data_IF_821835006615
#
_entry.id   IF_821835006615
#
_cell.length_a   1.000
_cell.length_b   1.000
_cell.length_c   1.000
_cell.angle_alpha   90.00
_cell.angle_beta   90.00
_cell.angle_gamma   90.00
#
_symmetry.space_group_name_H-M   'P 1'
#
loop_
_entity.id
_entity.type
_entity.pdbx_description
1 polymer ?
#
# COMPACT_ATOMS: atom_id res chain seq x y z
N UNK A 1 -53.44 34.93 0.94
CA UNK A 1 -52.62 33.40 1.51
C UNK A 1 -50.89 33.33 0.81
N UNK A 2 -50.25 33.62 2.55
CA UNK A 2 -48.77 33.68 1.60
C UNK A 2 -48.04 32.17 1.71
N UNK A 3 -47.64 31.79 0.67
CA UNK A 3 -46.25 30.33 0.92
C UNK A 3 -45.47 30.94 1.67
N UNK A 4 -44.57 30.17 2.33
CA UNK A 4 -43.49 30.07 2.77
C UNK A 4 -42.13 29.68 2.10
N UNK A 5 -41.44 30.85 2.45
CA UNK A 5 -40.07 30.62 1.33
C UNK A 5 -39.24 29.93 2.04
N UNK A 6 -39.40 28.32 1.65
CA UNK A 6 -38.09 27.58 2.53
C UNK A 6 -37.35 26.73 1.56
N UNK A 7 -37.01 27.45 0.97
CA UNK A 7 -35.51 26.22 -0.14
C UNK A 7 -34.35 27.85 -0.40
N UNK A 8 -33.76 27.42 0.64
CA UNK A 8 -31.69 27.87 0.27
C UNK A 8 -31.14 27.62 1.57
N UNK A 9 -30.56 26.67 1.63
CA UNK A 9 -29.46 26.53 2.29
C UNK A 9 -28.94 25.57 2.94
N UNK A 10 -29.19 24.64 1.67
CA UNK A 10 -28.58 23.01 1.31
C UNK A 10 -27.33 23.22 0.45
N UNK A 11 -26.96 23.68 -0.28
CA UNK A 11 -26.23 23.71 -1.49
C UNK A 11 -24.98 23.82 -1.74
N UNK A 12 -23.91 24.68 -1.08
CA UNK A 12 -22.84 24.76 -1.11
C UNK A 12 -21.94 23.39 -1.27
N UNK A 13 -21.95 22.93 -0.08
CA UNK A 13 -20.99 21.99 0.26
C UNK A 13 -20.92 20.31 -0.62
N UNK A 14 -22.07 20.05 -0.85
CA UNK A 14 -22.06 19.24 -1.76
C UNK A 14 -21.87 19.32 -2.97
N UNK A 15 -21.82 20.34 -3.75
CA UNK A 15 -21.40 21.47 -4.94
C UNK A 15 -19.74 21.30 -4.85
N UNK A 16 -19.36 21.67 -3.93
CA UNK A 16 -17.40 22.40 -3.72
C UNK A 16 -16.98 20.61 -3.43
N UNK A 17 -17.36 19.38 -2.88
CA UNK A 17 -16.86 18.24 -2.61
C UNK A 17 -16.82 17.22 -4.07
N UNK A 18 -18.31 17.61 -4.91
CA UNK A 18 -18.21 16.84 -5.94
C UNK A 18 -17.43 17.53 -6.64
N UNK A 19 -17.43 19.23 -7.39
CA UNK A 19 -16.26 20.05 -8.01
C UNK A 19 -14.82 19.19 -7.67
N UNK A 20 -14.59 19.66 -5.99
CA UNK A 20 -13.19 18.82 -6.47
C UNK A 20 -12.79 17.58 -6.33
N UNK A 21 -13.57 16.20 -6.18
CA UNK A 21 -13.36 15.18 -7.01
C UNK A 21 -13.22 15.12 -8.26
N UNK A 22 -13.90 15.65 -9.15
CA UNK A 22 -14.15 15.90 -10.55
C UNK A 22 -13.12 16.51 -10.73
N UNK A 23 -12.72 17.34 -10.41
CA UNK A 23 -11.46 18.39 -10.57
C UNK A 23 -10.28 17.98 -10.27
N UNK A 24 -9.96 16.86 -9.30
CA UNK A 24 -8.79 16.34 -8.86
C UNK A 24 -9.02 14.81 -10.12
N UNK A 25 -9.95 13.92 -10.14
CA UNK A 25 -9.85 13.11 -10.87
C UNK A 25 -9.37 13.64 -12.09
N UNK A 26 -9.80 14.46 -13.03
CA UNK A 26 -9.22 14.97 -14.32
C UNK A 26 -8.30 15.39 -14.23
N UNK A 27 -7.60 16.08 -13.12
CA UNK A 27 -6.50 16.41 -13.03
C UNK A 27 -5.12 15.36 -12.99
N UNK A 28 -5.68 14.12 -12.47
CA UNK A 28 -4.55 13.31 -12.26
C UNK A 28 -4.71 11.73 -13.49
N UNK A 29 -6.05 12.24 -13.70
CA UNK A 29 -6.17 10.91 -15.35
C UNK A 29 -5.75 10.82 -16.44
N UNK A 30 -5.06 12.31 -16.69
CA UNK A 30 -3.91 12.39 -17.85
C UNK A 30 -2.98 11.95 -17.98
N UNK A 31 -2.34 11.72 -19.52
CA UNK A 31 -1.19 11.83 -19.44
C UNK A 31 -0.46 12.86 -19.04
N UNK A 32 1.00 12.82 -18.39
CA UNK A 32 1.45 13.58 -18.04
C UNK A 32 0.87 14.38 -16.86
N UNK A 33 0.23 13.93 -16.13
CA UNK A 33 -0.18 14.61 -14.84
C UNK A 33 0.43 14.90 -13.03
N UNK A 34 1.77 13.94 -13.69
CA UNK A 34 2.97 13.64 -12.74
C UNK A 34 3.76 15.17 -13.35
N UNK A 35 3.59 16.04 -14.18
CA UNK A 35 4.13 16.97 -14.38
C UNK A 35 3.57 17.97 -13.61
N UNK A 36 1.87 18.03 -13.50
CA UNK A 36 1.34 19.32 -13.02
C UNK A 36 1.46 18.82 -11.52
N UNK A 37 1.75 17.60 -11.16
CA UNK A 37 1.93 17.20 -9.94
C UNK A 37 3.56 17.11 -8.81
N UNK A 38 4.37 17.90 -9.89
CA UNK A 38 5.47 18.10 -9.26
C UNK A 38 6.01 18.20 -7.94
N UNK A 39 5.02 18.94 -6.91
CA UNK A 39 5.04 19.56 -5.66
C UNK A 39 5.03 17.96 -5.01
N UNK A 40 4.27 17.28 -5.48
CA UNK A 40 4.55 15.76 -4.85
C UNK A 40 5.94 14.75 -5.17
N UNK A 41 5.78 14.97 -6.57
CA UNK A 41 6.70 13.30 -7.35
C UNK A 41 7.32 14.59 -8.11
N UNK A 42 8.84 14.19 -7.55
CA UNK A 42 9.99 14.67 -8.55
C UNK A 42 9.90 13.71 -10.16
N UNK A 43 9.88 12.64 -9.90
CA UNK A 43 10.44 11.70 -11.16
C UNK A 43 9.76 9.99 -10.82
N UNK A 44 8.79 9.80 -12.02
CA UNK A 44 8.37 8.48 -11.94
C UNK A 44 8.96 7.66 -13.04
N UNK A 45 9.51 6.45 -12.27
CA UNK A 45 10.33 5.07 -12.81
C UNK A 45 9.22 4.23 -12.78
N UNK A 46 9.04 3.81 -14.33
CA UNK A 46 7.96 2.35 -15.06
C UNK A 46 9.26 1.88 -14.93
N UNK A 47 9.09 0.21 -14.00
CA UNK A 47 9.91 -0.45 -13.81
C UNK A 47 8.89 -2.11 -14.61
N UNK A 48 9.33 -2.19 -16.17
CA UNK A 48 9.55 -3.38 -16.76
C UNK A 48 10.25 -4.39 -17.21
N UNK A 49 9.38 -5.60 -16.59
CA UNK A 49 10.78 -6.96 -16.72
C UNK A 49 9.82 -7.80 -18.25
N UNK A 50 10.74 -7.96 -19.05
CA UNK A 50 10.02 -8.58 -19.70
C UNK A 50 9.44 -9.75 -19.91
N UNK A 51 10.00 -10.79 -19.28
CA UNK A 51 9.58 -12.25 -18.72
C UNK A 51 8.16 -12.06 -17.90
N UNK A 52 7.70 -11.09 -16.56
CA UNK A 52 6.84 -10.77 -16.43
C UNK A 52 6.18 -9.56 -16.66
N UNK A 53 5.37 -9.39 -17.62
CA UNK A 53 4.53 -8.26 -18.02
C UNK A 53 3.85 -7.74 -17.38
N UNK A 54 3.51 -8.36 -16.76
CA UNK A 54 2.20 -8.48 -15.77
C UNK A 54 2.57 -8.23 -14.24
N UNK A 55 3.26 -8.09 -13.82
CA UNK A 55 4.27 -7.38 -12.55
C UNK A 55 3.74 -6.78 -11.74
N UNK A 56 3.16 -6.43 -10.90
CA UNK A 56 2.52 -5.29 -9.94
C UNK A 56 2.92 -5.40 -8.68
N UNK A 57 2.50 -4.08 -7.45
CA UNK A 57 2.54 -4.54 -6.33
C UNK A 57 3.91 -4.40 -5.45
N UNK A 58 4.72 -3.64 -6.19
CA UNK A 58 6.06 -3.64 -6.24
C UNK A 58 6.52 -3.15 -4.81
N UNK A 59 7.85 -4.21 -4.00
CA UNK A 59 8.30 -3.81 -2.64
C UNK A 59 9.13 -4.05 -2.33
N UNK A 60 9.76 -1.96 -2.67
CA UNK A 60 11.20 -1.94 -3.00
C UNK A 60 12.22 -1.96 -1.17
N UNK A 61 13.39 -2.53 -1.28
CA UNK A 61 14.21 -2.71 -0.22
C UNK A 61 15.96 -2.14 -0.54
N UNK A 62 16.31 -1.21 0.03
CA UNK A 62 17.85 -0.22 0.10
C UNK A 62 18.73 -1.38 0.01
N UNK A 63 19.74 -1.52 -1.14
CA UNK A 63 21.09 -2.65 -0.79
C UNK A 63 22.19 -1.69 -0.48
N UNK A 64 23.20 -2.45 -0.44
CA UNK A 64 24.46 -1.96 -1.15
C UNK A 64 24.47 -1.35 -2.10
N UNK A 65 24.34 -1.98 -3.53
CA UNK A 65 24.98 -1.56 -4.99
C UNK A 65 23.07 -0.84 -5.08
N UNK A 66 22.46 -1.30 -4.69
CA UNK A 66 20.94 -0.53 -5.55
C UNK A 66 19.83 -1.01 -4.94
N UNK A 67 19.09 -1.73 -5.57
CA UNK A 67 17.31 -2.40 -4.57
C UNK A 67 17.08 -3.69 -4.61
N UNK A 68 16.78 -4.23 -3.96
CA UNK A 68 15.83 -5.50 -4.13
C UNK A 68 14.53 -5.00 -4.52
N UNK A 69 14.02 -5.38 -5.97
CA UNK A 69 12.27 -5.27 -5.73
C UNK A 69 11.50 -6.83 -5.52
N UNK A 70 10.43 -6.64 -4.84
CA UNK A 70 9.80 -7.84 -4.53
C UNK A 70 8.71 -7.33 -5.12
N UNK A 71 7.42 -7.87 -6.07
CA UNK A 71 7.07 -7.86 -6.79
C UNK A 71 5.48 -9.10 -6.67
N UNK A 72 5.14 -8.87 -7.23
CA UNK A 72 3.60 -9.78 -7.24
C UNK A 72 3.62 -10.10 -8.93
N UNK A 73 3.08 -11.31 -9.09
CA UNK A 73 2.74 -11.47 -10.76
C UNK A 73 1.98 -12.39 -10.83
N UNK A 74 0.82 -12.90 -11.50
CA UNK A 74 -0.37 -13.70 -12.09
C UNK A 74 -0.22 -14.40 -13.22
N UNK A 75 -0.49 -15.65 -13.05
CA UNK A 75 0.11 -16.58 -13.98
C UNK A 75 -1.70 -17.28 -14.12
N UNK A 76 -1.62 -17.10 -15.40
CA UNK A 76 -2.96 -17.57 -15.60
C UNK A 76 -2.95 -19.19 -16.55
N UNK A 77 -3.93 -19.76 -14.92
CA UNK A 77 -4.02 -21.32 -16.38
C UNK A 77 -4.93 -21.48 -17.25
N UNK A 78 -4.31 -21.95 -18.16
CA UNK A 78 -5.38 -22.53 -19.58
C UNK A 78 -6.56 -22.86 -19.72
N UNK A 79 -6.27 -24.37 -18.85
CA UNK A 79 -7.47 -25.20 -18.05
C UNK A 79 -8.23 -24.78 -17.23
N UNK A 80 -8.13 -23.23 -16.58
CA UNK A 80 -8.91 -23.13 -15.77
C UNK A 80 -10.78 -22.50 -16.09
N UNK A 81 -11.35 -22.60 -16.24
CA UNK A 81 -12.88 -22.04 -16.73
C UNK A 81 -12.94 -20.93 -16.05
N UNK A 82 -12.89 -19.82 -16.96
CA UNK A 82 -13.54 -18.48 -16.65
C UNK A 82 -14.07 -17.79 -15.93
N UNK A 83 -14.64 -18.69 -15.01
CA UNK A 83 -16.27 -18.66 -14.05
C UNK A 83 -15.40 -18.81 -12.70
N UNK A 84 -14.19 -19.40 -12.16
CA UNK A 84 -13.71 -19.96 -10.83
C UNK A 84 -12.91 -18.41 -10.48
N UNK A 85 -13.46 -18.35 -9.32
CA UNK A 85 -12.38 -17.05 -8.24
C UNK A 85 -11.10 -17.84 -8.19
N UNK A 86 -10.25 -19.00 -8.86
CA UNK A 86 -9.19 -19.61 -8.55
C UNK A 86 -8.85 -19.62 -10.00
N UNK A 87 -9.08 -18.69 -10.86
CA UNK A 87 -8.56 -18.35 -12.51
C UNK A 87 -7.31 -18.03 -12.59
N UNK A 88 -6.72 -17.50 -11.42
CA UNK A 88 -5.22 -17.18 -11.27
C UNK A 88 -4.27 -17.86 -10.33
N UNK A 89 -3.52 -18.26 -10.57
CA UNK A 89 -2.63 -18.28 -9.55
C UNK A 89 -1.48 -16.79 -9.84
N UNK A 90 -1.17 -17.10 -8.10
CA UNK A 90 -0.58 -15.63 -7.87
C UNK A 90 1.01 -15.87 -7.32
N UNK A 91 2.27 -15.65 -7.16
CA UNK A 91 3.32 -15.72 -6.98
C UNK A 91 4.31 -14.09 -6.78
N UNK A 92 4.72 -14.22 -6.04
CA UNK A 92 6.04 -13.49 -5.57
C UNK A 92 7.36 -13.69 -6.38
N UNK A 93 8.02 -12.76 -7.09
CA UNK A 93 9.11 -12.89 -7.40
C UNK A 93 10.32 -11.57 -7.13
N UNK A 94 11.15 -11.48 -7.11
CA UNK A 94 12.30 -10.60 -6.65
C UNK A 94 13.48 -10.25 -7.76
N UNK A 95 13.99 -9.40 -8.07
CA UNK A 95 14.85 -8.91 -9.09
C UNK A 95 15.76 -8.03 -8.33
N UNK A 96 17.06 -7.24 -8.31
CA UNK A 96 18.16 -6.77 -7.91
C UNK A 96 17.92 -5.88 -9.12
N UNK A 97 18.02 -4.26 -8.52
CA UNK A 97 18.17 -3.23 -9.33
C UNK A 97 19.04 -2.39 -9.12
N UNK A 98 19.98 -1.94 -10.06
CA UNK A 98 20.81 -0.53 -9.68
C UNK A 98 19.99 0.65 -9.21
N UNK A 99 21.45 1.74 -9.19
CA UNK A 99 20.54 2.82 -7.87
C UNK A 99 19.34 3.27 -9.74
N UNK A 100 19.54 3.50 -10.57
CA UNK A 100 18.98 4.17 -11.67
C UNK A 100 17.78 2.97 -11.76
N UNK A 101 17.50 2.29 -10.94
CA UNK A 101 16.06 1.08 -10.58
C UNK A 101 16.25 0.50 -12.50
N UNK A 102 17.15 -0.16 -12.90
CA UNK A 102 17.82 -0.36 -14.23
C UNK A 102 17.51 -2.59 -13.36
N UNK A 103 16.76 -3.08 -13.83
CA UNK A 103 17.42 -4.73 -13.73
C UNK A 103 18.87 -5.21 -13.67
N UNK A 104 19.69 -5.78 -12.78
CA UNK A 104 20.97 -6.40 -12.60
C UNK A 104 21.27 -8.06 -12.38
N UNK A 105 20.25 -8.46 -11.91
CA UNK A 105 20.01 -9.61 -11.97
C UNK A 105 18.81 -10.50 -12.81
N UNK A 106 19.23 -11.92 -12.76
CA UNK A 106 17.78 -12.75 -13.19
C UNK A 106 16.90 -12.66 -12.34
N UNK A 107 15.69 -12.76 -12.78
CA UNK A 107 14.08 -12.79 -11.96
C UNK A 107 14.50 -14.15 -11.49
N UNK A 108 14.02 -13.86 -9.72
CA UNK A 108 13.42 -15.37 -9.24
C UNK A 108 12.50 -15.32 -8.72
N UNK A 109 11.76 -16.26 -9.02
CA UNK A 109 10.35 -16.59 -8.52
C UNK A 109 10.89 -16.89 -6.79
N UNK A 110 9.82 -16.56 -6.16
CA UNK A 110 10.20 -17.48 -4.66
C UNK A 110 9.13 -18.90 -4.22
N UNK A 111 10.02 -19.90 -3.57
CA UNK A 111 9.36 -21.29 -3.40
C UNK A 111 8.64 -20.64 -1.99
N UNK A 112 7.22 -20.30 -2.04
CA UNK A 112 6.63 -19.55 -1.03
C UNK A 112 5.29 -20.84 -0.57
N UNK A 113 5.80 -22.03 -0.94
CA UNK A 113 4.80 -23.05 -0.52
C UNK A 113 3.45 -22.81 -1.03
N UNK A 114 2.96 -21.68 -1.78
CA UNK A 114 1.81 -21.25 -2.77
C UNK A 114 1.55 -21.16 -4.23
N UNK A 115 0.14 -20.68 -4.39
CA UNK A 115 0.21 -20.55 -5.89
C UNK A 115 -0.55 -19.39 -5.21
N UNK A 116 -0.64 -18.95 -4.35
CA UNK A 116 -1.95 -17.70 -4.25
C UNK A 116 -1.27 -16.26 -3.20
N UNK A 117 -0.06 -16.47 -3.08
CA UNK A 117 0.86 -15.37 -2.97
C UNK A 117 0.64 -13.94 -3.24
N UNK A 118 0.35 -13.01 -2.36
CA UNK A 118 -0.39 -11.72 -2.59
C UNK A 118 0.33 -10.61 -2.30
N UNK A 119 0.85 -9.24 -2.55
CA UNK A 119 0.99 -8.20 -2.40
C UNK A 119 2.34 -8.46 -1.08
N UNK A 120 3.43 -8.26 -1.82
CA UNK A 120 4.63 -8.62 -0.67
C UNK A 120 4.54 -7.15 -0.55
N UNK A 121 4.94 -7.22 0.72
CA UNK A 121 5.65 -5.99 1.80
C UNK A 121 7.18 -6.36 2.46
N UNK A 122 8.39 -6.09 2.06
CA UNK A 122 9.69 -6.49 2.91
C UNK A 122 10.04 -5.64 3.77
N UNK A 123 10.58 -6.00 4.48
CA UNK A 123 11.69 -5.51 5.38
C UNK A 123 12.97 -5.89 5.89
N UNK A 124 14.02 -5.67 6.07
CA UNK A 124 15.81 -6.04 6.17
C UNK A 124 15.38 -5.15 8.22
N UNK A 125 15.59 -6.51 8.96
CA UNK A 125 16.17 -6.55 10.65
C UNK A 125 16.83 -7.57 10.55
N UNK A 126 18.48 -7.32 11.42
CA UNK A 126 18.95 -8.42 11.88
C UNK A 126 19.65 -9.29 10.93
N UNK A 127 20.07 -8.39 9.47
CA UNK A 127 20.47 -9.03 8.52
C UNK A 127 19.40 -10.10 7.85
N UNK A 128 18.44 -10.14 8.06
CA UNK A 128 17.51 -11.29 7.65
C UNK A 128 16.43 -10.15 6.78
N UNK A 129 15.94 -11.38 5.69
CA UNK A 129 14.94 -10.28 5.00
C UNK A 129 13.13 -10.45 5.36
N UNK A 130 12.54 -10.19 6.35
CA UNK A 130 11.15 -10.50 6.36
C UNK A 130 10.19 -10.10 5.10
N UNK A 131 9.19 -10.92 4.56
CA UNK A 131 8.70 -10.80 3.16
C UNK A 131 7.44 -11.15 3.65
N UNK A 132 6.05 -10.48 4.22
CA UNK A 132 5.15 -10.09 4.70
C UNK A 132 4.17 -10.50 3.33
N UNK A 133 3.19 -11.28 3.14
CA UNK A 133 2.31 -11.51 2.29
C UNK A 133 1.13 -12.30 2.46
N UNK A 134 -0.13 -11.77 1.96
CA UNK A 134 -1.69 -12.46 2.00
C UNK A 134 -1.54 -13.99 1.30
N UNK A 135 -2.09 -14.74 1.57
CA UNK A 135 -2.28 -16.06 1.00
C UNK A 135 -3.82 -17.14 0.94
N UNK A 136 -3.95 -17.13 0.58
CA UNK A 136 -5.76 -18.19 0.31
C UNK A 136 -5.15 -19.26 1.18
N UNK A 137 -6.28 -19.66 2.16
CA UNK A 137 -6.19 -20.89 2.66
C UNK A 137 -7.26 -21.96 1.53
N UNK A 138 -6.33 -22.98 0.82
CA UNK A 138 -6.55 -23.89 0.05
C UNK A 138 -7.90 -24.75 0.67
N UNK A 139 -8.11 -24.80 1.77
CA UNK A 139 -8.95 -25.30 2.26
C UNK A 139 -10.34 -25.05 2.29
N UNK A 140 -10.31 -23.25 2.28
CA UNK A 140 -11.46 -22.55 2.48
C UNK A 140 -11.01 -21.44 2.24
N UNK A 141 -11.05 -21.08 0.49
CA UNK A 141 -10.60 -20.20 -0.33
C UNK A 141 -11.22 -18.76 -0.35
N UNK A 142 -12.73 -18.89 0.82
CA UNK A 142 -12.98 -17.36 1.21
C UNK A 142 -11.96 -16.85 2.73
N UNK A 143 -11.02 -17.46 2.98
CA UNK A 143 -10.46 -17.20 4.11
C UNK A 143 -9.58 -16.70 3.22
N UNK A 144 -8.95 -15.53 3.86
CA UNK A 144 -7.12 -14.96 3.58
C UNK A 144 -6.49 -14.80 5.04
N UNK A 145 -5.24 -15.12 4.92
CA UNK A 145 -4.48 -15.06 6.59
C UNK A 145 -2.85 -14.02 5.55
N UNK A 146 -2.69 -13.73 6.58
CA UNK A 146 -1.12 -12.73 6.66
C UNK A 146 -0.29 -14.13 6.98
N UNK A 147 1.14 -14.25 5.93
CA UNK A 147 2.01 -15.20 5.94
C UNK A 147 3.47 -14.33 6.07
N UNK A 148 4.60 -14.72 6.85
CA UNK A 148 5.60 -14.09 6.37
C UNK A 148 6.47 -15.30 6.35
N UNK A 149 7.48 -14.33 5.06
CA UNK A 149 8.68 -15.69 5.11
C UNK A 149 10.21 -15.60 5.53
N UNK A 150 11.30 -15.90 5.73
CA UNK A 150 11.94 -15.13 6.27
C UNK A 150 13.25 -15.84 4.89
N UNK A 151 13.78 -15.13 4.53
CA UNK A 151 14.53 -15.23 3.49
C UNK A 151 16.18 -14.51 3.82
N UNK A 152 16.96 -15.17 3.07
CA UNK A 152 18.34 -14.98 3.30
C UNK A 152 18.79 -13.86 2.55
N UNK A 153 19.89 -12.73 2.96
CA UNK A 153 19.33 -11.64 1.92
C UNK A 153 20.32 -11.40 1.16
N UNK A 154 21.43 -11.99 0.69
CA UNK A 154 21.75 -12.40 -0.52
C UNK A 154 21.45 -13.42 -1.13
N UNK A 155 21.27 -14.65 -1.25
CA UNK A 155 20.22 -15.42 -1.98
C UNK A 155 19.00 -15.03 -3.04
N UNK A 156 18.24 -14.46 -1.46
CA UNK A 156 16.69 -14.87 -1.26
C UNK A 156 16.25 -16.01 -1.30
N UNK A 157 17.11 -16.67 -0.85
CA UNK A 157 16.67 -18.34 -0.39
C UNK A 157 15.36 -18.10 0.60
N UNK A 158 13.98 -18.97 0.60
CA UNK A 158 13.30 -19.05 1.89
C UNK A 158 13.88 -19.74 2.87
N UNK A 159 14.15 -19.29 3.88
CA UNK A 159 14.97 -20.34 5.21
C UNK A 159 13.33 -20.63 5.90
N UNK A 160 12.27 -19.87 6.41
CA UNK A 160 11.83 -20.45 6.95
C UNK A 160 10.05 -19.84 6.53
N UNK A 161 9.24 -19.98 6.62
CA UNK A 161 7.62 -19.73 6.26
C UNK A 161 6.69 -19.83 7.56
N UNK A 162 6.40 -18.50 7.92
CA UNK A 162 5.73 -18.43 9.29
C UNK A 162 4.13 -18.48 8.92
N UNK A 163 2.32 -19.02 9.30
CA UNK A 163 1.46 -18.75 9.50
C UNK A 163 1.74 -17.71 10.48
N UNK A 164 1.01 -16.28 10.32
CA UNK A 164 1.13 -15.64 11.61
C UNK A 164 0.02 -15.59 12.35
N UNK A 165 -0.10 -15.49 13.36
CA UNK A 165 -1.18 -16.07 14.64
C UNK A 165 -1.66 -14.49 14.87
N UNK A 166 -3.09 -14.59 14.96
CA UNK A 166 -3.90 -13.97 15.87
C UNK A 166 -4.60 -12.41 14.75
N UNK A 167 -4.70 -13.14 13.61
CA UNK A 167 -5.92 -12.52 12.60
C UNK A 167 -7.70 -12.94 13.14
N UNK A 168 -8.14 -11.41 13.22
CA UNK A 168 -9.55 -11.64 13.72
C UNK A 168 -10.25 -11.92 12.59
N UNK A 169 -9.94 -11.24 11.39
CA UNK A 169 -11.01 -11.11 10.32
C UNK A 169 -11.25 -12.84 9.19
N UNK A 170 -12.01 -13.03 8.70
CA UNK A 170 -12.17 -13.80 7.54
C UNK A 170 -10.91 -13.41 6.27
N UNK A 171 -10.91 -12.43 6.46
CA UNK A 171 -9.78 -12.29 4.61
C UNK A 171 -8.74 -10.41 5.75
N UNK A 172 -7.65 -12.10 6.38
CA UNK A 172 -6.31 -11.04 6.58
C UNK A 172 -5.68 -10.23 5.68
N UNK A 173 -5.26 -9.26 5.31
CA UNK A 173 -4.51 -8.32 4.68
C UNK A 173 -3.96 -6.93 4.74
N UNK A 174 -3.13 -6.23 4.45
CA UNK A 174 -2.73 -5.38 4.17
C UNK A 174 -1.89 -4.86 5.34
N UNK A 175 -1.40 -5.76 6.27
CA UNK A 175 -0.44 -5.53 7.46
C UNK A 175 0.33 -4.73 6.98
N UNK A 176 1.08 -3.78 7.53
CA UNK A 176 2.14 -2.79 7.73
C UNK A 176 3.58 -2.75 8.66
N UNK A 177 4.42 -4.07 8.04
CA UNK A 177 5.01 -3.90 8.50
C UNK A 177 6.43 -3.54 9.03
N UNK A 178 6.76 -3.08 10.50
CA UNK A 178 8.14 -1.57 10.08
C UNK A 178 9.26 -2.33 11.34
N UNK A 179 10.40 -1.64 11.24
CA UNK A 179 11.23 -1.79 12.36
C UNK A 179 11.38 -0.70 13.04
N UNK A 180 11.64 -0.81 14.63
CA UNK A 180 10.74 0.09 15.62
C UNK A 180 11.99 -0.24 16.84
N UNK A 181 11.79 0.78 17.29
CA UNK A 181 13.12 0.56 18.62
C UNK A 181 12.94 1.62 19.72
N UNK A 182 11.97 0.49 20.85
CA UNK A 182 12.04 0.97 22.03
C UNK A 182 12.57 0.28 23.08
N UNK A 183 13.32 1.61 24.14
CA UNK A 183 14.07 1.37 25.03
C UNK A 183 15.14 0.72 24.93
N UNK A 184 15.93 0.79 23.54
CA UNK A 184 16.92 0.78 23.08
C UNK A 184 17.04 -1.10 22.37
N UNK A 185 15.60 -1.44 22.74
CA UNK A 185 15.69 -2.78 21.88
C UNK A 185 15.04 -2.38 20.80
N UNK A 186 15.40 -3.32 19.33
CA UNK A 186 14.94 -3.03 18.40
C UNK A 186 13.89 -4.31 18.10
N UNK A 187 12.77 -4.48 17.62
CA UNK A 187 11.54 -5.19 17.29
C UNK A 187 11.47 -5.04 16.04
N UNK A 188 10.31 -6.52 15.65
CA UNK A 188 9.28 -6.26 13.76
C UNK A 188 8.41 -5.92 15.09
N UNK A 189 7.07 -4.48 14.49
CA UNK A 189 6.25 -4.45 14.22
C UNK A 189 5.42 -4.48 13.53
N UNK A 190 4.05 -3.94 13.35
CA UNK A 190 3.46 -3.77 12.56
C UNK A 190 2.10 -3.13 12.64
N UNK A 191 1.48 -2.26 11.98
CA UNK A 191 0.28 -1.71 11.67
C UNK A 191 -0.67 -2.84 10.99
N UNK A 192 -1.64 -3.20 11.92
CA UNK A 192 -2.66 -3.98 12.07
C UNK A 192 -3.72 -3.73 11.13
N UNK A 193 -4.86 -2.67 11.64
CA UNK A 193 -5.64 -1.85 11.26
C UNK A 193 -4.92 -0.15 11.57
N UNK A 194 -5.13 0.40 10.13
CA UNK A 194 -4.85 1.45 9.85
C UNK A 194 -6.25 2.71 10.27
N UNK A 195 -7.10 2.22 10.12
CA UNK A 195 -8.30 2.93 10.78
C UNK A 195 -8.57 2.88 12.10
N UNK A 196 -8.19 1.94 12.97
CA UNK A 196 -8.18 2.26 14.31
C UNK A 196 -6.49 2.44 14.91
N UNK A 197 -5.52 2.95 14.21
CA UNK A 197 -4.21 3.00 14.43
C UNK A 197 -3.26 2.00 15.02
N UNK A 198 -4.42 1.02 14.95
CA UNK A 198 -4.12 -0.28 15.83
C UNK A 198 -2.53 -0.91 15.29
N UNK A 199 -1.47 -0.93 16.54
CA UNK A 199 0.09 -1.66 16.07
C UNK A 199 0.44 -2.86 16.78
N UNK A 200 0.97 -3.83 16.37
CA UNK A 200 1.13 -4.85 16.91
C UNK A 200 2.73 -5.27 17.02
N UNK A 201 3.29 -5.82 18.28
CA UNK A 201 4.72 -6.11 18.16
C UNK A 201 4.65 -7.55 17.31
N UNK A 202 5.78 -8.19 16.79
CA UNK A 202 5.63 -9.44 16.62
C UNK A 202 7.13 -9.59 17.50
N UNK A 203 6.85 -10.96 17.61
CA UNK A 203 8.21 -11.36 18.83
C UNK A 203 8.21 -13.11 18.68
N UNK A 204 9.09 -14.04 18.04
CA UNK A 204 9.60 -15.32 18.02
C UNK A 204 10.05 -16.02 19.92
N UNK A 205 8.77 -16.42 20.91
CA UNK A 205 9.11 -17.26 21.70
C UNK A 205 9.16 -18.45 21.41
N UNK A 206 10.60 -19.47 22.08
CA UNK A 206 10.53 -20.55 21.92
C UNK A 206 9.77 -21.47 20.92
N UNK A 207 10.80 -20.86 19.44
CA UNK A 207 10.55 -21.43 18.71
C UNK A 207 8.98 -20.76 17.75
N UNK A 208 8.07 -20.32 18.58
CA UNK A 208 6.57 -19.95 17.94
C UNK A 208 6.67 -18.28 17.90
N UNK A 209 5.92 -17.74 16.72
CA UNK A 209 5.71 -16.42 16.56
C UNK A 209 4.26 -16.33 17.54
N UNK A 210 4.15 -15.13 18.04
CA UNK A 210 3.22 -14.43 18.67
C UNK A 210 3.09 -13.05 18.40
N UNK A 211 1.86 -12.61 18.51
CA UNK A 211 1.56 -11.34 18.28
C UNK A 211 1.08 -10.02 19.16
N UNK A 212 1.65 -8.98 20.21
CA UNK A 212 1.15 -8.38 20.89
C UNK A 212 0.69 -7.07 20.77
N UNK A 213 -0.37 -6.62 21.03
CA UNK A 213 -1.62 -4.79 20.58
C UNK A 213 -0.84 -4.39 21.18
N UNK A 214 0.13 -3.27 20.94
CA UNK A 214 0.40 -2.30 21.76
C UNK A 214 -0.57 -1.60 21.52
N UNK A 215 -1.44 -1.37 22.32
CA UNK A 215 -2.79 -0.23 22.69
C UNK A 215 -2.63 1.13 22.29
N UNK A 216 -2.67 1.86 21.04
CA UNK A 216 -2.91 2.82 21.03
C UNK A 216 -4.57 3.30 21.85
N UNK A 217 -4.42 4.85 22.40
CA UNK A 217 -5.55 4.87 22.51
C UNK A 217 -6.43 4.96 20.81
N UNK A 218 -7.64 4.44 21.14
CA UNK A 218 -8.57 4.96 19.96
C UNK A 218 -8.84 6.70 19.97
N UNK A 219 -8.12 6.92 18.87
CA UNK A 219 -7.72 8.50 18.68
C UNK A 219 -9.00 8.68 17.64
N UNK A 220 -9.91 9.65 17.67
CA UNK A 220 -10.79 10.17 17.32
C UNK A 220 -10.03 11.22 16.10
N UNK A 221 -10.24 11.50 14.85
CA UNK A 221 -9.67 12.57 14.40
C UNK A 221 -10.38 12.94 13.46
N UNK A 222 -10.64 14.11 12.91
CA UNK A 222 -11.33 14.94 12.30
C UNK A 222 -11.19 14.94 10.56
N UNK A 223 -9.78 14.85 10.62
CA UNK A 223 -8.96 14.86 9.67
C UNK A 223 -9.47 13.15 8.91
N UNK A 224 -8.99 12.11 9.72
CA UNK A 224 -9.46 10.91 9.50
C UNK A 224 -10.59 10.81 8.60
N UNK A 225 -11.77 10.84 10.00
CA UNK A 225 -13.39 10.87 9.24
C UNK A 225 -13.59 11.69 8.05
N UNK A 226 -12.76 12.70 7.52
CA UNK A 226 -13.13 13.42 6.47
C UNK A 226 -12.42 12.51 5.27
N UNK A 227 -11.13 12.25 5.59
CA UNK A 227 -10.74 10.79 4.67
C UNK A 227 -11.38 9.85 4.30
N UNK A 228 -12.29 9.18 5.46
CA UNK A 228 -12.48 7.98 5.21
C UNK A 228 -13.97 8.34 4.31
N UNK A 229 -14.48 9.55 4.52
CA UNK A 229 -15.84 10.16 4.41
C UNK A 229 -15.95 10.06 2.56
N UNK A 230 -14.73 10.56 2.70
CA UNK A 230 -14.47 11.29 0.75
C UNK A 230 -13.50 10.20 0.10
N UNK A 231 -12.52 9.41 0.54
CA UNK A 231 -11.82 8.67 -0.41
C UNK A 231 -11.62 7.53 0.42
N UNK A 232 -12.76 7.07 1.34
CA UNK A 232 -12.66 5.44 1.36
C UNK A 232 -11.98 5.34 2.62
N UNK A 233 -12.11 3.84 3.13
CA UNK A 233 -11.38 3.77 4.49
C UNK A 233 -10.19 3.45 4.49
N UNK A 234 -9.30 3.88 5.32
CA UNK A 234 -7.28 3.28 5.21
C UNK A 234 -7.46 1.95 5.34
N UNK A 235 -6.40 1.49 4.70
CA UNK A 235 -5.67 0.67 4.60
C UNK A 235 -4.36 0.28 4.91
N UNK A 236 -3.94 -0.53 5.33
CA UNK A 236 -2.14 -0.44 4.97
C UNK A 236 -1.67 -0.38 3.62
N UNK A 237 -0.28 -0.03 3.40
CA UNK A 237 -0.17 0.23 1.88
C UNK A 237 1.87 -0.48 1.82
N UNK A 238 2.89 0.52 2.00
CA UNK A 238 4.39 0.07 2.21
C UNK A 238 4.27 0.42 3.42
N UNK A 239 5.38 -0.91 3.63
CA UNK A 239 6.34 -0.86 5.02
C UNK A 239 6.66 0.85 5.38
N UNK A 240 6.65 0.99 6.98
CA UNK A 240 6.85 2.24 7.49
C UNK A 240 8.43 2.53 7.51
N UNK A 241 8.58 3.52 7.14
CA UNK A 241 10.56 3.90 7.02
C UNK A 241 10.49 5.19 7.91
N UNK A 242 11.23 5.20 8.71
CA UNK A 242 11.73 6.09 9.20
C UNK A 242 12.69 7.44 8.63
N UNK A 243 11.85 8.59 8.99
CA UNK A 243 12.41 9.49 8.20
C UNK A 243 12.67 10.86 9.19
N UNK A 244 13.31 11.34 9.70
CA UNK A 244 13.60 12.26 10.51
C UNK A 244 13.25 12.33 12.11
N UNK A 245 12.96 11.14 12.48
CA UNK A 245 12.12 10.49 14.05
C UNK A 245 11.16 10.61 13.74
N UNK A 246 9.88 10.64 12.27
CA UNK A 246 9.36 10.41 12.44
C UNK A 246 8.94 8.71 11.56
N UNK A 247 7.52 8.38 11.60
CA UNK A 247 7.47 7.31 10.75
C UNK A 247 6.39 7.67 10.43
N UNK A 248 6.83 7.27 8.37
CA UNK A 248 6.20 7.70 7.24
C UNK A 248 5.42 6.60 7.11
N UNK A 249 4.10 6.28 6.50
CA UNK A 249 3.19 5.72 6.39
C UNK A 249 2.61 5.49 5.23
N UNK A 250 3.22 5.27 3.76
CA UNK A 250 1.93 5.40 3.08
C UNK A 250 1.56 4.25 2.57
N UNK A 251 -0.01 4.57 2.70
CA UNK A 251 -1.27 4.03 2.49
C UNK A 251 -2.04 3.96 1.47
N UNK A 252 -2.89 2.97 1.26
CA UNK A 252 -3.96 3.05 0.17
C UNK A 252 -5.31 3.05 0.62
N UNK A 253 -6.44 4.04 0.19
CA UNK A 253 -7.72 3.81 0.76
C UNK A 253 -8.66 3.37 -0.53
N UNK A 254 -9.75 3.23 -0.73
CA UNK A 254 -10.61 2.58 -1.72
C UNK A 254 -12.05 3.22 -1.76
N UNK A 255 -12.60 4.12 -2.56
CA UNK A 255 -13.77 4.44 -2.65
C UNK A 255 -15.11 3.50 -3.21
N UNK A 256 -16.25 3.42 -3.07
CA UNK A 256 -16.97 2.31 -3.93
C UNK A 256 -18.04 3.69 -4.51
N UNK A 257 -17.88 4.25 -6.12
CA UNK A 257 -19.11 5.00 -6.71
C UNK A 257 -20.09 4.33 -6.51
N UNK A 258 -21.41 3.93 -6.25
CA UNK A 258 -22.33 3.57 -6.87
C UNK A 258 -22.68 3.69 -7.72
N UNK A 259 -22.77 3.15 -8.61
CA UNK A 259 -23.39 3.41 -10.33
C UNK A 259 -25.41 3.29 -10.02
N UNK A 260 -25.89 3.80 -10.83
CA UNK A 260 -26.92 3.54 -11.07
C UNK A 260 -27.63 2.02 -11.77
N UNK A 261 -29.05 1.84 -11.28
CA UNK A 261 -28.99 0.18 -11.46
C UNK A 261 -29.14 0.16 -12.91
N UNK A 262 -29.54 1.03 -14.09
CA UNK A 262 -29.39 0.20 -15.03
C UNK A 262 -28.08 0.08 -16.01
N UNK A 263 -27.33 0.26 -14.80
CA UNK A 263 -26.00 0.20 -15.08
C UNK A 263 -25.63 -1.16 -15.04
N UNK A 264 -24.75 -2.07 -16.12
CA UNK A 264 -24.37 -3.47 -16.00
C UNK A 264 -23.42 -3.51 -14.80
N UNK A 265 -22.56 -2.61 -14.33
CA UNK A 265 -21.55 -2.26 -13.97
C UNK A 265 -22.00 -1.40 -12.39
N UNK A 266 -22.55 -2.65 -11.57
CA UNK A 266 -23.00 -1.40 -10.24
C UNK A 266 -22.63 -0.57 -9.47
N UNK A 267 -20.85 -0.93 -9.35
CA UNK A 267 -20.07 0.09 -8.38
C UNK A 267 -18.75 -0.05 -9.13
N UNK A 268 -18.17 1.14 -9.04
CA UNK A 268 -16.86 1.52 -9.72
C UNK A 268 -16.03 1.44 -8.37
N UNK A 269 -14.92 1.11 -7.98
CA UNK A 269 -14.12 1.25 -7.11
C UNK A 269 -12.49 1.86 -7.42
N UNK A 270 -11.99 3.08 -6.84
CA UNK A 270 -11.56 4.18 -6.86
C UNK A 270 -10.41 3.58 -5.41
N UNK A 271 -8.99 3.84 -5.82
CA UNK A 271 -8.21 3.62 -4.99
C UNK A 271 -7.36 5.08 -4.82
N UNK A 272 -7.02 4.94 -3.39
CA UNK A 272 -6.54 6.67 -3.21
C UNK A 272 -4.82 6.32 -2.69
N UNK A 273 -4.06 7.08 -3.18
CA UNK A 273 -2.46 7.18 -1.70
C UNK A 273 -2.49 7.98 -1.08
N UNK A 274 -2.12 7.83 -0.17
CA UNK A 274 -1.91 8.66 0.69
C UNK A 274 -1.06 8.64 2.04
N UNK A 275 -0.82 9.56 3.21
CA UNK A 275 0.68 9.35 4.13
C UNK A 275 0.01 9.95 5.35
N UNK A 276 0.18 9.21 6.11
CA UNK A 276 -0.34 9.29 7.65
C UNK A 276 1.51 9.48 8.00
N UNK A 277 1.91 9.88 9.57
CA UNK A 277 3.17 9.89 9.95
C UNK A 277 2.82 9.78 11.44
N UNK A 278 3.54 8.67 12.51
CA UNK A 278 3.64 8.43 13.46
C UNK A 278 4.59 9.22 14.33
N UNK A 279 4.65 9.61 15.06
CA UNK A 279 5.66 9.80 16.40
C UNK A 279 6.36 8.56 16.84
N UNK A 280 7.59 8.67 16.11
CA UNK A 280 8.82 7.69 16.59
C UNK A 280 8.68 7.07 18.15
N UNK A 281 8.16 8.36 18.87
CA UNK A 281 8.83 7.75 20.80
C UNK A 281 7.00 6.95 21.17
N UNK A 282 6.81 7.34 20.54
CA UNK A 282 4.54 6.63 21.28
C UNK A 282 3.98 5.98 20.17
N UNK A 283 4.73 5.77 18.96
CA UNK A 283 3.86 5.13 18.02
C UNK A 283 2.23 5.83 17.79
N UNK A 284 1.94 7.21 17.96
CA UNK A 284 0.61 7.49 18.07
C UNK A 284 1.26 8.10 16.68
N UNK A 285 -0.40 8.66 16.06
CA UNK A 285 -0.08 9.57 15.02
C UNK A 285 -0.10 10.45 15.01
N UNK A 286 0.34 11.43 14.39
CA UNK A 286 0.87 13.02 14.85
C UNK A 286 0.24 13.61 13.31
N UNK A 287 0.39 12.95 11.99
CA UNK A 287 -0.37 13.82 10.80
C UNK A 287 -0.24 12.92 9.62
N UNK A 288 -1.60 13.60 9.32
CA UNK A 288 -1.88 12.98 7.64
C UNK A 288 -1.99 14.02 6.54
N UNK A 289 -2.02 13.29 5.55
CA UNK A 289 -2.03 14.54 4.05
C UNK A 289 -3.41 14.65 4.27
N UNK A 290 -3.92 15.94 4.01
CA UNK A 290 -5.34 15.99 3.82
C UNK A 290 -5.82 15.68 2.87
N UNK A 291 -5.44 15.57 1.71
CA UNK A 291 -5.79 15.03 0.06
C UNK A 291 -4.95 13.78 0.20
N UNK A 292 -5.29 13.04 -1.09
CA UNK A 292 -4.54 12.18 -1.65
C UNK A 292 -3.18 12.53 -2.43
N UNK A 293 -1.90 11.76 -2.58
CA UNK A 293 -1.06 12.11 -2.82
C UNK A 293 -1.29 11.86 -4.67
N UNK A 294 -2.03 10.67 -4.98
CA UNK A 294 -2.23 10.57 -6.68
C UNK A 294 -3.23 9.37 -6.19
N UNK A 295 -4.25 9.61 -6.99
CA UNK A 295 -5.74 8.92 -7.55
C UNK A 295 -5.05 7.16 -8.35
N UNK A 296 -5.78 6.69 -8.20
CA UNK A 296 -6.25 5.65 -9.82
C UNK A 296 -6.02 6.42 -10.86
N UNK A 297 -4.95 5.80 -11.82
CA UNK A 297 -4.59 5.89 -13.21
C UNK A 297 -3.62 7.26 -13.43
N UNK A 298 -3.47 7.52 -12.28
CA UNK A 298 -2.37 8.69 -12.34
C UNK A 298 -0.78 8.27 -13.39
N UNK A 299 -0.58 7.31 -13.49
CA UNK A 299 0.43 7.23 -14.72
C UNK A 299 0.20 6.87 -15.96
N UNK A 300 -0.99 6.09 -16.30
CA UNK A 300 -2.03 6.21 -17.54
C UNK A 300 -1.49 4.67 -17.42
N UNK A 301 -1.19 3.49 -16.23
CA UNK A 301 -0.44 2.64 -17.04
C UNK A 301 -2.32 1.35 -17.50
N UNK A 302 -2.17 1.00 -18.74
CA UNK A 302 -3.13 0.02 -19.01
C UNK A 302 -4.15 -0.56 -18.10
N UNK A 303 -5.54 -0.27 -17.94
CA UNK A 303 -6.26 -1.46 -17.09
C UNK A 303 -6.53 -2.71 -17.20
N UNK A 304 -6.66 -3.61 -16.58
CA UNK A 304 -6.65 -5.41 -16.87
C UNK A 304 -8.29 -5.16 -17.54
N UNK A 305 -8.85 -6.75 -18.02
CA UNK A 305 -10.03 -6.74 -18.37
C UNK A 305 -10.97 -6.28 -16.81
N UNK A 306 -10.82 -5.95 -15.99
CA UNK A 306 -11.71 -5.45 -14.42
C UNK A 306 -11.76 -3.70 -14.65
N UNK A 307 -12.35 -3.81 -15.46
CA UNK A 307 -12.51 -2.30 -16.07
C UNK A 307 -13.24 -1.67 -15.07
N UNK A 308 -13.63 -2.41 -13.74
CA UNK A 308 -14.67 -1.46 -12.79
C UNK A 308 -13.51 -0.82 -11.93
N UNK A 309 -12.18 -0.93 -11.81
CA UNK A 309 -11.37 -0.99 -10.40
C UNK A 309 -10.00 -0.21 -11.26
N UNK A 310 -10.03 1.00 -10.88
CA UNK A 310 -8.89 2.06 -10.85
C UNK A 310 -7.87 1.73 -9.01
N UNK A 311 -6.88 1.15 -9.98
CA UNK A 311 -6.17 1.07 -9.16
C UNK A 311 -4.48 1.71 -8.87
N UNK A 312 -4.45 2.55 -7.36
CA UNK A 312 -3.00 2.64 -7.16
C UNK A 312 -2.59 2.20 -5.56
N UNK A 313 -1.77 1.73 -5.74
CA UNK A 313 -1.32 0.23 -4.41
C UNK A 313 -0.23 0.76 -3.47
N UNK A 314 0.64 0.96 -2.99
CA UNK A 314 2.04 1.63 -2.45
C UNK A 314 2.31 0.02 -1.51
N UNK A 315 3.36 -0.56 -1.82
CA UNK A 315 3.66 -1.84 -1.09
C UNK A 315 5.09 -1.79 -0.81
N UNK A 316 5.63 -0.84 -0.96
CA UNK A 316 6.87 -0.69 -0.47
C UNK A 316 7.88 0.79 -0.48
N UNK A 317 8.67 0.97 0.49
CA UNK A 317 8.96 2.75 0.66
C UNK A 317 10.44 1.93 1.14
N UNK A 318 11.39 3.52 0.82
CA UNK A 318 12.50 3.46 1.18
C UNK A 318 13.30 5.26 1.36
N UNK A 319 13.42 5.08 2.31
CA UNK A 319 14.31 7.13 2.77
C UNK A 319 15.79 6.83 2.88
N UNK A 320 16.50 7.15 1.14
CA UNK A 320 17.74 8.13 1.14
C UNK A 320 18.05 9.09 1.70
N UNK A 321 18.73 9.07 3.12
CA UNK A 321 18.98 10.13 4.00
C UNK A 321 19.98 10.99 3.51
N UNK A 322 21.05 10.20 2.54
CA UNK A 322 21.94 11.15 2.43
C UNK A 322 21.42 12.42 0.91
N UNK A 323 20.46 11.51 0.23
CA UNK A 323 19.93 12.77 -0.76
C UNK A 323 18.55 13.06 -0.46
N UNK A 324 18.26 13.39 0.70
CA UNK A 324 17.00 13.57 1.53
C UNK A 324 15.54 12.77 0.49
N UNK A 325 16.11 12.04 0.13
CA UNK A 325 14.60 11.00 -1.29
C UNK A 325 13.99 10.43 -0.50
N UNK A 326 12.62 10.29 -0.54
CA UNK A 326 12.02 8.75 -0.15
C UNK A 326 11.26 8.64 -1.46
N UNK A 327 11.59 7.51 -1.65
CA UNK A 327 11.37 6.21 -2.63
C UNK A 327 10.44 5.31 -2.25
N UNK A 328 9.00 5.30 -3.18
CA UNK A 328 8.09 4.66 -2.41
C UNK A 328 7.29 3.77 -4.04
N UNK A 329 7.40 2.56 -3.93
CA UNK A 329 7.00 1.73 -5.22
C UNK A 329 5.44 1.56 -4.78
N UNK A 330 5.01 1.52 -5.92
CA UNK A 330 3.42 1.02 -6.21
C UNK A 330 2.98 0.55 -7.15
N UNK A 331 2.23 -0.59 -7.07
CA UNK A 331 1.28 -0.92 -8.38
C UNK A 331 0.07 -0.39 -8.44
N UNK A 332 0.14 0.23 -10.30
CA UNK A 332 -1.04 0.72 -10.68
C UNK A 332 -1.92 -0.13 -11.67
N UNK A 333 -2.93 -0.53 -11.39
CA UNK A 333 -4.36 -0.83 -12.64
C UNK A 333 -3.99 -2.32 -11.90
N UNK A 334 -3.27 -2.92 -11.36
CA UNK A 334 -3.00 -4.29 -10.98
C UNK A 334 -2.08 -4.76 -11.94
N UNK A 335 -1.26 -4.00 -13.21
CA UNK A 335 -0.29 -4.41 -14.25
C UNK A 335 1.05 -3.71 -14.58
N UNK A 336 1.11 -2.38 -13.70
CA UNK A 336 2.20 -1.96 -13.57
C UNK A 336 3.43 -1.93 -12.51
N UNK A 337 4.45 -1.55 -12.19
CA UNK A 337 5.52 -1.44 -11.64
C UNK A 337 5.88 0.01 -11.51
N UNK A 338 5.83 1.08 -10.71
CA UNK A 338 6.33 2.36 -10.62
C UNK A 338 7.27 2.55 -9.57
N UNK A 339 8.08 3.69 -9.44
CA UNK A 339 8.65 4.00 -8.13
C UNK A 339 8.84 5.48 -8.36
N UNK A 340 8.50 6.16 -7.39
CA UNK A 340 8.18 7.50 -6.91
C UNK A 340 9.35 8.06 -6.10
N UNK A 341 9.67 9.40 -6.77
CA UNK A 341 10.66 9.76 -6.22
C UNK A 341 10.38 11.20 -5.81
N UNK A 342 10.37 11.70 -4.41
CA UNK A 342 9.68 12.42 -3.44
C UNK A 342 11.25 13.15 -2.62
N UNK A 343 11.03 14.71 -3.12
CA UNK A 343 11.65 15.29 -1.31
C UNK A 343 10.67 14.80 -0.26
N UNK A 344 11.71 14.75 0.55
CA UNK A 344 11.16 14.67 1.88
C UNK A 344 9.99 15.72 2.24
N UNK A 345 10.79 16.98 2.11
CA UNK A 345 10.70 18.21 2.68
C UNK A 345 8.81 18.75 2.07
N UNK A 346 8.13 18.43 0.92
CA UNK A 346 7.54 18.42 0.53
C UNK A 346 6.17 17.90 1.63
N UNK A 347 6.08 16.47 2.17
CA UNK A 347 5.28 16.19 3.07
C UNK A 347 5.40 16.73 4.13
N UNK A 348 6.58 17.48 5.14
CA UNK A 348 6.51 18.15 6.59
C UNK A 348 5.69 19.48 5.91
N UNK A 349 5.96 20.31 4.75
CA UNK A 349 4.77 21.70 4.28
C UNK A 349 3.48 21.24 3.84
N UNK A 350 2.97 19.78 3.91
CA UNK A 350 1.70 19.57 3.30
C UNK A 350 0.70 18.83 4.53
N UNK A 351 1.63 18.20 5.16
CA UNK A 351 0.80 17.66 6.61
C UNK A 351 0.21 18.28 7.56
N UNK A 352 -1.13 17.47 7.75
CA UNK A 352 -1.80 18.73 8.96
C UNK A 352 -1.45 17.43 10.43
N UNK A 353 -1.72 18.16 11.45
CA UNK A 353 -1.70 17.52 12.58
C UNK A 353 -2.84 16.88 13.28
N UNK A 354 -2.70 15.62 13.66
CA UNK A 354 -4.10 14.62 14.09
C UNK A 354 -4.12 15.42 15.01
N UNK A 355 -4.93 15.90 15.31
CA UNK A 355 -6.04 15.82 16.61
C UNK A 355 -6.25 14.63 17.58
N UNK A 356 -6.45 15.08 18.65
CA UNK A 356 -6.85 14.49 19.81
C UNK A 356 -7.87 14.41 20.06
#
# INVERSE_FOLDING_TARGET
MRLPLFLLFFTPFFLIAKESYETIHEKFSHPGCYEQNRDFCQKVHRIVLNEFPRAYNPSLINTEHGYTLFFRFDEFSPHQQKNSRFSCMTYVGCVELNRSFIPISNIKVLDLKSSYAEDPRCILFENQLYLFYNDIDIKEPSIRKMKMAILEPKTKRVLEIVDLPGGKKRVEKNWTPFVYQKEGEKGLYFVYDLSLFQVYKLEKHQEQWKIEPLSPPSIKSTQKEFWEKEFGSLRGGAPLIQVDGELFCFYHSSFYEKKPFWQKISKTCFYHMGLITFCEKTLEPKGMLPFPIFYSDAFATPRGERFNKWVIYPSGAVYNKEEGKVLVSLGENDRGMLILEFDKEIFSKKLVPIEK
#
